data_IF_589300668610
#
_entry.id   IF_589300668610
#
_cell.length_a   1.000
_cell.length_b   1.000
_cell.length_c   1.000
_cell.angle_alpha   90.00
_cell.angle_beta   90.00
_cell.angle_gamma   90.00
#
_symmetry.space_group_name_H-M   'P 1'
#
loop_
_entity.id
_entity.type
_entity.pdbx_description
1 polymer ?
#
# COMPACT_ATOMS: atom_id res chain seq x y z
N UNK A 1 20.76 -25.77 -4.57
CA UNK A 1 19.35 -26.23 -4.58
C UNK A 1 18.03 -25.44 -5.55
N UNK A 2 17.83 -25.65 -6.20
CA UNK A 2 16.15 -24.70 -7.03
C UNK A 2 15.06 -25.17 -6.81
N UNK A 3 15.02 -24.28 -5.86
CA UNK A 3 13.37 -23.61 -4.76
C UNK A 3 12.62 -24.01 -5.82
N UNK A 4 11.65 -24.91 -5.76
CA UNK A 4 10.50 -25.17 -7.09
C UNK A 4 9.49 -24.15 -7.22
N UNK A 5 9.45 -24.02 -8.58
CA UNK A 5 8.72 -22.23 -9.20
C UNK A 5 7.59 -22.36 -8.23
N UNK A 6 6.38 -23.19 -7.63
CA UNK A 6 5.50 -23.06 -7.21
C UNK A 6 5.88 -22.52 -5.26
N UNK A 7 6.89 -23.09 -5.00
CA UNK A 7 6.98 -22.81 -3.88
C UNK A 7 7.71 -21.51 -3.44
N UNK A 8 8.27 -20.60 -4.72
CA UNK A 8 8.87 -19.32 -4.74
C UNK A 8 7.67 -19.10 -5.08
N UNK A 9 6.56 -18.77 -5.78
CA UNK A 9 5.27 -18.21 -6.03
C UNK A 9 4.67 -17.90 -5.19
N UNK A 10 4.15 -18.95 -4.27
CA UNK A 10 3.49 -19.03 -2.97
C UNK A 10 4.59 -18.27 -1.99
N UNK A 11 5.30 -18.03 -1.87
CA UNK A 11 6.13 -17.18 -1.19
C UNK A 11 6.01 -15.86 -0.81
N UNK A 12 6.33 -15.39 -2.44
CA UNK A 12 6.12 -14.25 -3.15
C UNK A 12 4.56 -13.86 -2.97
N UNK A 13 3.53 -14.74 -3.26
CA UNK A 13 1.67 -14.35 -3.11
C UNK A 13 2.10 -14.28 -1.46
N UNK A 14 2.59 -14.76 -0.46
CA UNK A 14 2.00 -14.82 0.77
C UNK A 14 3.34 -13.03 1.42
N UNK A 15 4.25 -13.01 1.20
CA UNK A 15 4.56 -11.34 1.25
C UNK A 15 4.49 -10.13 0.73
N UNK A 16 3.44 -10.38 -0.80
CA UNK A 16 2.31 -9.54 -1.28
C UNK A 16 1.23 -9.24 -0.03
N UNK A 17 0.69 -10.12 0.31
CA UNK A 17 -0.87 -10.42 1.04
C UNK A 17 -0.15 -9.87 2.08
N UNK A 18 0.86 -9.68 2.93
CA UNK A 18 1.36 -9.22 4.33
C UNK A 18 1.42 -7.80 3.91
N UNK A 19 2.76 -7.05 2.89
CA UNK A 19 2.39 -6.17 2.70
C UNK A 19 1.03 -4.99 2.63
N UNK A 20 0.21 -5.69 1.88
CA UNK A 20 -1.01 -5.35 1.48
C UNK A 20 -1.83 -4.90 2.56
N UNK A 21 -2.17 -6.03 3.68
CA UNK A 21 -2.52 -5.92 5.35
C UNK A 21 -2.08 -4.92 5.77
N UNK A 22 -0.65 -5.17 6.28
CA UNK A 22 -0.10 -4.06 6.51
C UNK A 22 0.19 -2.42 6.35
N UNK A 23 -0.31 -2.08 5.00
CA UNK A 23 -1.22 -1.05 4.19
C UNK A 23 -2.25 -0.36 4.60
N UNK A 24 -2.87 -1.74 4.80
CA UNK A 24 -4.28 -1.35 4.83
C UNK A 24 -4.48 -0.87 6.53
N UNK A 25 -3.48 -1.60 7.13
CA UNK A 25 -4.10 -1.03 8.85
C UNK A 25 -3.49 -0.20 9.47
N UNK A 26 -2.06 0.29 8.97
CA UNK A 26 -1.55 1.73 8.84
C UNK A 26 -2.31 3.15 8.50
N UNK A 27 -3.47 2.54 7.75
CA UNK A 27 -3.90 4.29 7.72
C UNK A 27 -5.40 4.23 7.60
N UNK A 28 -6.10 3.23 8.28
CA UNK A 28 -7.36 3.11 9.22
C UNK A 28 -7.08 3.34 10.27
N UNK A 29 -8.02 4.52 10.88
CA UNK A 29 -7.30 4.88 12.09
C UNK A 29 -8.28 4.02 13.26
N UNK A 30 -9.30 3.47 12.95
CA UNK A 30 -10.04 2.38 13.56
C UNK A 30 -10.24 1.05 12.68
N UNK A 31 -9.41 0.23 13.60
CA UNK A 31 -10.15 -0.74 12.79
C UNK A 31 -11.31 -1.83 12.03
N UNK A 32 -12.29 -1.09 13.18
CA UNK A 32 -13.78 -1.69 13.11
C UNK A 32 -14.02 -0.92 11.64
N UNK A 33 -13.82 0.17 11.14
CA UNK A 33 -14.33 1.14 9.69
C UNK A 33 -14.14 0.29 8.85
N UNK A 34 -15.10 0.48 8.15
CA UNK A 34 -15.72 -0.45 6.99
C UNK A 34 -14.80 0.20 5.90
N UNK A 35 -13.83 1.44 6.02
CA UNK A 35 -13.26 1.84 5.11
C UNK A 35 -11.67 0.83 4.97
N UNK A 36 -11.36 -0.28 5.77
CA UNK A 36 -10.11 -0.75 5.68
C UNK A 36 -10.62 -2.27 4.69
N UNK A 37 -11.74 -2.48 4.50
CA UNK A 37 -12.29 -3.24 3.55
C UNK A 37 -11.36 -2.82 1.81
N UNK A 38 -11.64 -1.49 1.88
CA UNK A 38 -11.27 -1.05 0.36
C UNK A 38 -9.64 -1.32 -0.02
N UNK A 39 -8.71 -1.31 0.76
CA UNK A 39 -7.45 -1.54 0.46
C UNK A 39 -7.46 -2.80 0.47
N UNK A 40 -8.08 -3.43 1.67
CA UNK A 40 -7.96 -4.87 1.45
C UNK A 40 -8.45 -5.77 0.41
N UNK A 41 -9.49 -5.32 -0.14
CA UNK A 41 -10.09 -5.90 -0.95
C UNK A 41 -9.98 -5.70 -2.11
N UNK A 42 -9.64 -4.52 -2.80
CA UNK A 42 -8.61 -4.16 -3.86
C UNK A 42 -7.56 -5.00 -3.98
N UNK A 43 -6.25 -4.86 -3.08
CA UNK A 43 -5.15 -5.05 -3.19
C UNK A 43 -5.10 -6.96 -2.99
N UNK A 44 -6.24 -7.58 -2.58
CA UNK A 44 -6.51 -9.11 -2.82
C UNK A 44 -6.92 -9.14 -4.43
N UNK A 45 -7.85 -8.44 -4.66
CA UNK A 45 -8.54 -8.45 -6.36
C UNK A 45 -7.07 -8.82 -7.21
N UNK A 46 -6.34 -8.11 -7.08
CA UNK A 46 -4.79 -7.18 -7.69
C UNK A 46 -4.11 -8.42 -7.03
N UNK A 47 -3.62 -9.00 -6.37
CA UNK A 47 -3.13 -10.17 -5.99
C UNK A 47 -3.56 -11.36 -6.81
N UNK A 48 -4.86 -11.58 -6.95
CA UNK A 48 -5.75 -12.36 -7.50
C UNK A 48 -4.91 -12.62 -9.33
N UNK A 49 -5.68 -11.20 -9.78
CA UNK A 49 -5.16 -11.29 -11.24
C UNK A 49 -3.91 -11.00 -11.58
N UNK A 50 -2.92 -10.55 -10.47
CA UNK A 50 -1.46 -10.72 -10.95
C UNK A 50 -0.79 -11.79 -10.93
N UNK A 51 -1.37 -13.39 -9.80
CA UNK A 51 -1.18 -14.40 -10.20
C UNK A 51 -1.70 -15.20 -11.25
N UNK A 52 -3.40 -14.88 -11.91
CA UNK A 52 -3.30 -15.54 -12.79
C UNK A 52 -2.95 -14.92 -14.28
N UNK A 53 -2.76 -13.61 -13.91
CA UNK A 53 -1.79 -13.13 -15.55
C UNK A 53 -0.53 -12.92 -15.24
N UNK A 54 0.39 -14.11 -14.60
CA UNK A 54 1.83 -14.08 -14.30
C UNK A 54 2.44 -12.45 -13.99
N UNK A 55 1.43 -11.40 -13.48
CA UNK A 55 2.01 -10.27 -12.95
C UNK A 55 2.14 -9.90 -12.34
N UNK A 56 3.24 -10.81 -11.36
CA UNK A 56 3.91 -10.83 -9.69
C UNK A 56 4.88 -9.50 -10.01
N UNK A 57 5.46 -9.27 -10.92
CA UNK A 57 6.47 -8.52 -10.86
C UNK A 57 6.14 -6.80 -10.98
N UNK A 58 5.22 -6.70 -11.46
CA UNK A 58 4.15 -5.57 -11.54
C UNK A 58 3.77 -5.31 -10.72
N UNK A 59 2.96 -6.45 -9.91
CA UNK A 59 2.36 -6.44 -8.54
C UNK A 59 3.38 -5.96 -7.50
N UNK A 60 4.69 -6.32 -7.12
CA UNK A 60 5.86 -6.30 -6.69
C UNK A 60 5.89 -4.62 -6.89
N UNK A 61 6.43 -4.18 -8.16
CA UNK A 61 6.50 -2.65 -8.24
C UNK A 61 5.84 -1.78 -7.56
N UNK A 62 3.93 -2.00 -7.86
CA UNK A 62 3.26 -1.27 -7.93
C UNK A 62 3.24 -1.18 -5.96
N UNK A 63 3.58 -2.32 -4.97
CA UNK A 63 3.55 -2.47 -3.64
C UNK A 63 4.46 -1.47 -4.00
N UNK A 64 5.60 -1.57 -4.24
CA UNK A 64 7.28 -0.69 -3.60
C UNK A 64 6.65 0.40 -4.15
N UNK A 65 6.09 0.78 -5.06
CA UNK A 65 5.34 2.11 -5.58
C UNK A 65 4.70 2.70 -3.92
N UNK A 66 4.05 2.13 -3.60
CA UNK A 66 3.14 2.16 -2.12
C UNK A 66 3.84 2.83 -1.16
N UNK A 67 4.41 2.16 -1.11
CA UNK A 67 5.63 1.77 0.17
C UNK A 67 6.81 3.55 0.13
N UNK A 68 7.23 3.29 -0.91
CA UNK A 68 7.77 4.92 -1.26
C UNK A 68 6.86 5.89 -1.21
N UNK A 69 5.74 6.02 -1.77
CA UNK A 69 4.68 7.15 -0.95
C UNK A 69 5.03 7.15 0.09
N UNK A 70 4.27 6.14 1.08
CA UNK A 70 4.84 5.95 2.40
C UNK A 70 5.17 6.50 2.96
N UNK A 71 6.46 6.01 2.62
CA UNK A 71 7.91 6.79 3.45
C UNK A 71 8.39 8.43 2.71
N UNK A 72 8.05 8.35 1.81
CA UNK A 72 7.81 10.18 1.54
C UNK A 72 6.73 11.13 2.13
N UNK A 73 5.46 10.31 2.44
CA UNK A 73 4.71 11.22 3.29
C UNK A 73 4.90 11.29 4.82
N UNK A 74 5.45 10.04 5.07
CA UNK A 74 5.68 9.78 6.68
C UNK A 74 7.07 11.23 6.98
N UNK A 75 8.19 11.20 5.85
CA UNK A 75 9.10 12.14 5.89
C UNK A 75 8.80 13.84 5.70
N UNK A 76 8.14 13.73 5.08
CA UNK A 76 7.23 15.36 4.82
C UNK A 76 5.84 15.63 5.88
N UNK A 77 5.70 14.64 6.41
CA UNK A 77 5.00 15.17 8.07
C UNK A 77 5.99 15.56 8.75
N UNK A 78 7.07 14.48 9.17
CA UNK A 78 8.00 14.98 9.92
C UNK A 78 8.36 16.02 9.94
N UNK A 79 8.82 16.49 8.73
CA UNK A 79 9.84 17.58 8.53
C UNK A 79 9.17 18.63 8.57
N UNK A 80 7.33 18.49 8.05
CA UNK A 80 6.74 19.79 8.25
C UNK A 80 5.93 19.78 10.04
N UNK A 81 6.34 18.72 10.83
CA UNK A 81 6.10 19.08 12.30
C UNK A 81 7.26 20.22 13.09
N UNK A 82 8.97 19.45 12.68
CA UNK A 82 9.54 20.23 12.86
C UNK A 82 9.69 21.77 12.29
N UNK A 83 9.10 22.13 10.96
CA UNK A 83 9.00 23.59 10.67
C UNK A 83 7.88 24.13 11.46
N UNK A 84 6.97 23.39 11.86
CA UNK A 84 5.55 23.82 12.35
C UNK A 84 5.42 24.32 13.43
N UNK A 85 6.04 23.12 14.21
CA UNK A 85 6.47 23.85 16.02
C UNK A 85 6.88 25.27 15.85
N UNK A 86 7.66 25.68 14.88
CA UNK A 86 8.33 26.92 15.55
C UNK A 86 6.31 28.37 14.88
N UNK A 87 5.22 27.80 14.36
CA UNK A 87 4.27 27.99 13.92
C UNK A 87 3.15 27.22 14.15
N UNK A 88 2.25 27.23 15.57
CA UNK A 88 1.32 26.73 16.14
C UNK A 88 0.38 26.27 14.84
N UNK A 89 -0.82 25.17 15.72
CA UNK A 89 -1.17 24.32 15.54
C UNK A 89 -1.92 23.98 13.66
N UNK A 90 -1.72 23.21 12.78
CA UNK A 90 -2.79 22.77 11.86
C UNK A 90 -2.98 21.47 12.29
N UNK A 91 -4.43 20.89 12.41
CA UNK A 91 -4.64 19.99 12.35
C UNK A 91 -5.10 19.25 10.94
N UNK A 92 -4.12 18.56 10.89
CA UNK A 92 -3.88 17.05 10.14
C UNK A 92 -4.68 16.40 10.22
N UNK A 93 -5.72 15.68 9.21
CA UNK A 93 -6.08 14.51 9.45
C UNK A 93 -5.80 13.29 8.49
N UNK A 94 -4.65 12.93 8.53
CA UNK A 94 -4.24 12.08 6.91
C UNK A 94 -4.60 10.80 7.39
N UNK A 95 -5.04 10.56 8.29
CA UNK A 95 -5.08 8.99 8.76
C UNK A 95 -6.59 8.31 8.30
N UNK A 96 -7.50 9.61 8.15
CA UNK A 96 -9.25 8.87 7.65
C UNK A 96 -8.97 8.23 6.07
N UNK A 97 -10.45 8.48 5.93
CA UNK A 97 -10.81 8.79 4.38
C UNK A 97 -9.42 8.89 3.64
N UNK A 98 -9.27 10.29 3.15
CA UNK A 98 -8.10 10.61 2.13
C UNK A 98 -7.25 9.79 2.20
N UNK A 99 -6.42 9.22 3.33
CA UNK A 99 -5.63 8.43 2.89
C UNK A 99 -5.64 7.12 2.70
N UNK A 100 -7.08 6.42 3.72
CA UNK A 100 -7.43 5.08 2.18
C UNK A 100 -7.25 5.15 0.65
N UNK A 101 -7.97 6.35 0.00
CA UNK A 101 -8.56 6.63 -1.20
C UNK A 101 -6.88 7.09 -1.79
N UNK A 102 -5.89 7.91 -0.95
CA UNK A 102 -5.21 8.08 -1.83
C UNK A 102 -4.12 6.91 -2.00
N UNK A 103 -4.26 5.70 -0.97
CA UNK A 103 -3.09 4.66 -1.03
C UNK A 103 -3.62 3.50 -1.95
N UNK A 104 -4.93 3.34 -2.06
CA UNK A 104 -5.83 2.55 -2.92
C UNK A 104 -5.77 2.98 -4.57
N UNK A 105 -5.77 4.19 -4.54
CA UNK A 105 -5.43 4.75 -6.32
C UNK A 105 -3.48 4.55 -6.34
N UNK A 106 -2.92 4.91 -5.28
CA UNK A 106 -1.52 4.77 -5.81
C UNK A 106 -0.94 3.34 -5.96
N UNK A 107 -1.55 2.34 -5.35
CA UNK A 107 -1.44 0.97 -5.60
C UNK A 107 -1.95 0.50 -7.07
N UNK A 108 -3.20 1.09 -7.19
CA UNK A 108 -3.86 0.77 -8.32
C UNK A 108 -3.34 1.01 -8.89
N UNK A 109 -3.40 2.87 -9.07
CA UNK A 109 -2.63 3.23 -10.55
C UNK A 109 -1.11 2.79 -11.04
N UNK A 110 -0.41 2.44 -9.42
CA UNK A 110 0.70 1.93 -10.10
C UNK A 110 0.87 0.60 -10.73
N UNK A 111 0.08 -0.60 -10.64
CA UNK A 111 -0.32 -2.13 -10.87
C UNK A 111 -0.69 -1.29 -12.51
N UNK A 112 -1.67 -0.85 -12.54
CA UNK A 112 -1.89 -0.68 -13.91
C UNK A 112 -1.07 0.09 -15.21
N UNK A 113 -0.04 1.20 -14.50
CA UNK A 113 0.91 1.74 -15.22
C UNK A 113 2.08 0.40 -15.68
N UNK A 114 2.27 -0.36 -14.64
CA UNK A 114 3.52 -1.04 -14.55
C UNK A 114 2.89 -2.37 -15.50
N UNK A 115 1.47 -2.54 -16.16
CA UNK A 115 1.08 -3.61 -16.94
C UNK A 115 0.81 -3.05 -18.29
N UNK A 116 0.87 -2.08 -18.30
CA UNK A 116 0.91 -1.87 -19.95
C UNK A 116 2.47 -1.66 -20.42
#
# INVERSE_FOLDING_TARGET
MTVPYRLRTLGTVSVYAICLLLAGFVFVAEPTDALIAIPIGSGSLLLVHAVTTNQLDELGSAIMGLYGALLLTSVSLGLGQVFVIGRGDAPIDPVGTTGTVAMTTVLVGGYLLATR
#
